data_IF_509513202362
#
_entry.id   IF_509513202362
#
_cell.length_a   1.000
_cell.length_b   1.000
_cell.length_c   1.000
_cell.angle_alpha   90.00
_cell.angle_beta   90.00
_cell.angle_gamma   90.00
#
_symmetry.space_group_name_H-M   'P 1'
#
loop_
_entity.id
_entity.type
_entity.pdbx_description
1 polymer ?
#
# COMPACT_ATOMS: atom_id res chain seq x y z
N UNK A 1 8.34 -19.62 -10.77
CA UNK A 1 9.07 -18.95 -9.14
C UNK A 1 7.91 -18.72 -7.95
N UNK A 2 7.38 -19.36 -7.22
CA UNK A 2 6.38 -19.11 -6.23
C UNK A 2 6.72 -17.53 -5.58
N UNK A 3 6.21 -16.24 -5.27
CA UNK A 3 6.47 -14.93 -4.28
C UNK A 3 7.35 -15.84 -2.85
N UNK A 4 6.87 -16.51 -2.35
CA UNK A 4 7.41 -16.82 -1.25
C UNK A 4 8.94 -17.80 -1.54
N UNK A 5 9.15 -18.42 -2.55
CA UNK A 5 10.41 -18.78 -2.50
C UNK A 5 11.11 -17.58 -3.14
N UNK A 6 10.66 -16.59 -3.87
CA UNK A 6 11.26 -15.02 -4.02
C UNK A 6 11.71 -14.40 -3.04
N UNK A 7 11.14 -13.96 -2.00
CA UNK A 7 11.13 -13.37 -0.69
C UNK A 7 12.00 -13.91 -0.04
N UNK A 8 11.93 -15.66 0.12
CA UNK A 8 12.96 -15.85 1.01
C UNK A 8 14.49 -15.75 0.42
N UNK A 9 14.75 -16.19 -0.74
CA UNK A 9 15.82 -16.00 -1.29
C UNK A 9 16.50 -14.86 -1.31
N UNK A 10 15.60 -13.47 -1.28
CA UNK A 10 16.55 -12.33 -1.13
C UNK A 10 16.48 -12.15 0.27
N UNK A 11 15.87 -12.85 0.95
CA UNK A 11 15.67 -12.63 2.69
C UNK A 11 17.21 -13.17 3.00
N UNK A 12 17.52 -14.40 2.29
CA UNK A 12 18.66 -14.99 2.58
C UNK A 12 19.80 -14.25 1.92
N UNK A 13 20.23 -13.58 0.91
CA UNK A 13 20.77 -12.91 0.18
C UNK A 13 21.58 -11.90 1.58
N UNK A 14 19.93 -10.84 1.92
CA UNK A 14 20.26 -9.76 2.44
C UNK A 14 20.88 -9.97 3.68
N UNK A 15 20.77 -11.32 4.54
CA UNK A 15 21.09 -11.62 5.55
C UNK A 15 22.39 -11.93 5.73
N UNK A 16 22.80 -12.61 4.92
CA UNK A 16 24.26 -13.09 4.14
C UNK A 16 25.18 -11.87 4.03
N UNK A 17 24.48 -10.73 3.24
CA UNK A 17 25.30 -9.45 3.16
C UNK A 17 25.30 -8.34 4.25
N UNK A 18 24.48 -8.62 5.30
CA UNK A 18 24.23 -7.82 6.33
C UNK A 18 25.22 -8.32 7.27
N UNK A 19 25.44 -9.84 7.11
CA UNK A 19 26.33 -10.21 8.28
C UNK A 19 27.55 -10.00 7.61
N UNK A 20 28.23 -10.20 6.61
CA UNK A 20 29.43 -9.49 5.76
C UNK A 20 29.73 -7.70 6.21
N UNK A 21 28.85 -7.32 6.41
CA UNK A 21 28.69 -5.93 5.94
C UNK A 21 28.52 -5.12 7.67
N UNK A 22 28.56 -5.81 8.46
CA UNK A 22 28.01 -6.01 9.66
C UNK A 22 28.58 -4.19 10.26
N UNK A 23 29.54 -4.24 9.94
CA UNK A 23 30.37 -2.80 10.60
C UNK A 23 30.31 -1.72 9.63
N UNK A 24 29.43 -1.81 7.95
CA UNK A 24 29.89 -1.12 7.21
C UNK A 24 28.31 0.04 7.53
N UNK A 25 27.93 0.62 8.02
CA UNK A 25 26.90 1.59 7.85
C UNK A 25 26.14 1.92 6.45
N UNK A 26 26.87 2.47 5.76
CA UNK A 26 26.69 2.96 4.78
C UNK A 26 25.78 1.65 3.63
N UNK A 27 26.51 0.59 3.39
CA UNK A 27 26.46 -1.04 2.78
C UNK A 27 25.31 -1.14 3.58
N UNK A 28 25.04 -1.20 4.68
CA UNK A 28 23.63 -1.51 5.27
C UNK A 28 22.23 -0.60 4.69
N UNK A 29 22.76 0.21 4.67
CA UNK A 29 21.27 1.42 4.29
C UNK A 29 21.12 1.17 3.03
N UNK A 30 22.19 0.97 1.70
CA UNK A 30 21.84 0.40 0.38
C UNK A 30 21.10 -0.72 0.63
N UNK A 31 21.73 -1.56 1.31
CA UNK A 31 20.72 -2.87 0.95
C UNK A 31 19.51 -3.05 1.72
N UNK A 32 19.30 -2.42 2.51
CA UNK A 32 17.87 -1.78 3.03
C UNK A 32 17.16 -1.58 1.60
N UNK A 33 17.96 -0.49 1.43
CA UNK A 33 16.74 0.00 0.17
C UNK A 33 16.78 -0.60 -1.50
N UNK A 34 17.78 -1.63 -1.19
CA UNK A 34 17.64 -2.48 -2.24
C UNK A 34 16.74 -3.61 -2.50
N UNK A 35 16.71 -4.42 -0.71
CA UNK A 35 15.79 -4.97 -0.05
C UNK A 35 14.33 -4.64 -0.35
N UNK A 36 13.71 -3.25 -0.18
CA UNK A 36 12.57 -3.01 -0.29
C UNK A 36 12.35 -3.26 -1.85
N UNK A 37 13.06 -2.81 -2.98
CA UNK A 37 13.16 -2.71 -4.44
C UNK A 37 13.21 -4.01 -4.15
N UNK A 38 13.97 -5.19 -4.02
CA UNK A 38 13.65 -6.61 -4.86
C UNK A 38 12.71 -6.90 -4.28
N UNK A 39 12.21 -6.76 -3.16
CA UNK A 39 10.87 -7.15 -2.75
C UNK A 39 9.70 -6.98 -3.16
N UNK A 40 9.32 -5.54 -3.61
CA UNK A 40 8.45 -4.93 -4.72
C UNK A 40 8.57 -5.27 -5.93
N UNK A 41 9.50 -5.15 -6.76
CA UNK A 41 10.17 -6.02 -7.95
C UNK A 41 9.47 -7.27 -8.67
N UNK A 42 9.99 -8.53 -6.68
CA UNK A 42 9.66 -9.40 -7.40
C UNK A 42 8.19 -10.17 -7.39
N UNK A 43 7.05 -8.53 -6.64
CA UNK A 43 5.65 -8.70 -6.59
C UNK A 43 5.33 -9.07 -8.38
N UNK A 44 5.68 -7.82 -8.74
CA UNK A 44 5.66 -7.21 -9.87
C UNK A 44 6.10 -8.52 -10.88
N UNK A 45 7.04 -9.04 -10.72
CA UNK A 45 7.89 -10.14 -11.91
C UNK A 45 6.65 -11.29 -11.62
N UNK A 46 6.19 -11.39 -10.36
CA UNK A 46 5.46 -12.82 -10.85
C UNK A 46 4.35 -12.71 -10.79
N UNK A 47 3.48 -11.95 -11.02
CA UNK A 47 2.55 -11.84 -11.84
C UNK A 47 2.18 -10.53 -11.95
N UNK A 48 0.04 -10.38 -11.97
CA UNK A 48 -0.76 -9.09 -12.37
C UNK A 48 -0.63 -8.81 -10.98
N UNK A 49 -0.91 -6.83 -10.41
CA UNK A 49 -1.03 -6.68 -9.34
C UNK A 49 -1.95 -5.37 -9.39
N UNK A 50 -2.91 -5.49 -8.31
CA UNK A 50 -3.77 -4.03 -8.20
C UNK A 50 -3.01 -3.03 -8.05
N UNK A 51 -2.81 -2.24 -8.92
CA UNK A 51 -2.06 -1.21 -9.08
C UNK A 51 -2.62 0.12 -7.56
N UNK A 52 -3.67 -0.08 -7.51
CA UNK A 52 -3.97 1.07 -5.62
C UNK A 52 -3.54 0.35 -4.84
N UNK A 53 -4.24 -1.02 -4.53
CA UNK A 53 -3.23 -1.80 -3.20
C UNK A 53 -1.87 -1.20 -3.53
N UNK A 54 -1.56 -2.07 -4.42
CA UNK A 54 0.42 -1.84 -4.62
C UNK A 54 0.79 -0.52 -4.28
N UNK A 55 0.16 0.86 -4.79
CA UNK A 55 0.63 1.88 -4.50
C UNK A 55 0.40 2.45 -3.29
N UNK A 56 -0.68 2.01 -2.62
CA UNK A 56 -1.04 2.39 -1.27
C UNK A 56 -0.10 1.93 -0.48
N UNK A 57 0.15 0.83 -0.45
CA UNK A 57 1.38 -0.34 0.48
C UNK A 57 2.86 0.16 0.33
N UNK A 58 2.92 0.57 -0.91
CA UNK A 58 4.35 1.12 -1.45
C UNK A 58 4.73 2.52 -0.84
N UNK A 59 3.41 3.20 -0.59
CA UNK A 59 3.51 4.38 0.35
C UNK A 59 3.87 4.46 1.73
N UNK A 60 3.43 3.28 1.94
CA UNK A 60 3.38 3.52 3.30
C UNK A 60 4.38 2.69 3.69
N UNK A 61 4.90 1.51 3.14
CA UNK A 61 6.52 0.98 3.15
C UNK A 61 7.48 1.86 3.28
N UNK A 62 7.82 3.12 2.39
CA UNK A 62 8.36 4.41 2.75
C UNK A 62 9.10 4.61 4.23
N UNK A 63 7.74 4.22 5.04
CA UNK A 63 8.04 4.86 6.14
C UNK A 63 9.27 3.25 6.92
N UNK A 64 8.63 2.38 6.75
CA UNK A 64 9.66 0.85 6.77
C UNK A 64 11.22 1.06 6.89
N UNK A 65 11.24 1.84 5.46
CA UNK A 65 12.84 1.66 5.18
C UNK A 65 13.83 2.74 5.52
N UNK A 66 12.73 4.05 5.22
CA UNK A 66 13.50 4.96 6.61
C UNK A 66 14.01 4.77 8.27
N UNK A 67 12.72 4.14 8.62
CA UNK A 67 12.90 3.51 10.02
C UNK A 67 14.21 2.59 10.07
N UNK A 68 14.40 1.59 8.90
CA UNK A 68 15.04 0.52 8.95
C UNK A 68 17.04 1.25 8.72
N UNK A 69 16.30 2.17 7.85
CA UNK A 69 17.89 2.78 7.74
C UNK A 69 18.23 3.63 9.07
N UNK A 70 17.19 4.29 10.02
CA UNK A 70 17.34 4.74 10.90
C UNK A 70 17.58 3.73 12.34
N UNK A 71 17.23 2.54 12.27
CA UNK A 71 17.79 1.42 12.95
C UNK A 71 19.01 0.53 12.63
N UNK A 72 19.50 0.92 11.23
CA UNK A 72 20.83 0.70 11.25
C UNK A 72 21.68 1.96 11.61
N UNK A 73 21.69 2.81 11.44
CA UNK A 73 22.47 3.79 11.87
C UNK A 73 22.41 3.87 13.82
N UNK A 74 21.16 3.35 14.39
CA UNK A 74 21.37 3.36 16.10
C UNK A 74 22.08 2.52 16.63
N UNK A 75 21.88 1.16 15.64
CA UNK A 75 22.70 -0.29 15.86
C UNK A 75 24.23 -0.19 15.33
N UNK A 76 25.01 0.62 14.68
CA UNK A 76 26.16 0.21 13.98
C UNK A 76 26.89 1.54 14.71
N UNK A 77 26.03 2.98 14.64
CA UNK A 77 26.85 4.01 15.46
C UNK A 77 26.51 4.56 16.60
N UNK A 78 25.82 4.54 17.00
CA UNK A 78 24.76 5.05 17.98
C UNK A 78 25.04 4.04 19.56
N UNK A 79 24.37 2.73 19.45
CA UNK A 79 24.46 1.77 20.07
C UNK A 79 25.91 1.24 21.04
N UNK A 80 27.31 1.52 19.92
CA UNK A 80 28.30 1.08 20.43
C UNK A 80 29.12 1.93 21.36
N UNK A 81 28.90 3.43 20.85
CA UNK A 81 29.54 4.32 21.78
C UNK A 81 28.41 4.30 23.57
N UNK A 82 27.64 3.72 23.49
CA UNK A 82 27.16 3.86 24.42
C UNK A 82 27.68 2.90 25.64
N UNK A 83 27.98 3.42 27.03
CA UNK A 83 29.41 3.22 27.90
C UNK A 83 28.67 3.11 29.06
N UNK A 84 27.61 4.29 29.48
CA UNK A 84 26.81 4.33 30.75
C UNK A 84 25.93 3.38 30.78
N UNK A 85 26.08 3.35 31.89
CA UNK A 85 24.72 2.70 33.01
C UNK A 85 23.41 3.34 33.19
N UNK A 86 23.79 4.77 33.12
CA UNK A 86 22.44 5.66 33.26
C UNK A 86 22.21 5.69 31.78
N UNK A 87 22.24 5.23 30.81
CA UNK A 87 21.56 4.98 29.44
C UNK A 87 21.15 3.85 29.21
N UNK A 88 20.84 3.07 29.89
CA UNK A 88 20.25 1.19 29.77
C UNK A 88 18.66 1.85 29.63
N UNK A 89 17.95 2.48 30.48
CA UNK A 89 17.04 3.36 30.34
C UNK A 89 16.11 3.88 28.74
N UNK A 90 17.01 4.93 28.64
CA UNK A 90 17.08 5.31 27.58
C UNK A 90 17.02 4.28 25.80
N UNK A 91 18.15 3.42 26.63
CA UNK A 91 18.46 2.31 25.05
C UNK A 91 17.09 1.84 25.08
N UNK A 92 16.43 1.07 25.79
CA UNK A 92 15.23 0.49 25.65
C UNK A 92 13.87 1.34 25.81
N UNK A 93 13.86 2.28 26.03
CA UNK A 93 12.88 3.80 25.70
C UNK A 93 12.72 3.52 24.03
N UNK A 94 14.14 4.05 23.58
CA UNK A 94 14.35 3.91 21.96
C UNK A 94 14.29 2.93 21.04
N UNK A 95 14.24 2.06 21.46
CA UNK A 95 14.18 0.60 20.89
C UNK A 95 12.78 0.10 20.89
N UNK A 96 12.31 0.12 21.79
CA UNK A 96 10.86 0.11 22.10
C UNK A 96 9.77 1.22 21.07
N UNK A 97 10.34 2.30 21.76
CA UNK A 97 9.28 3.82 20.17
C UNK A 97 10.06 2.76 18.85
N UNK A 98 10.80 2.54 18.35
CA UNK A 98 11.30 1.91 17.05
C UNK A 98 10.33 0.92 16.89
N UNK A 99 10.33 -0.25 17.63
CA UNK A 99 9.74 -1.19 17.67
C UNK A 99 8.25 -0.96 17.43
N UNK A 100 7.34 -0.01 18.15
CA UNK A 100 6.13 0.69 18.25
C UNK A 100 5.82 1.06 16.91
N UNK A 101 6.85 1.86 16.02
CA UNK A 101 6.66 2.36 15.07
C UNK A 101 6.71 1.40 13.87
N UNK A 102 7.49 0.15 14.06
CA UNK A 102 7.29 -0.66 13.09
C UNK A 102 5.83 -1.73 13.15
N UNK A 103 5.24 -1.76 14.66
CA UNK A 103 3.98 -2.21 14.24
C UNK A 103 2.74 -1.40 14.19
N UNK A 104 3.02 0.11 13.96
CA UNK A 104 2.26 0.96 13.60
C UNK A 104 1.98 0.85 11.88
N UNK A 105 3.01 0.51 11.90
CA UNK A 105 3.36 0.61 10.02
C UNK A 105 2.70 -1.07 9.41
N UNK A 106 2.88 -2.12 10.09
CA UNK A 106 2.55 -3.34 10.06
C UNK A 106 0.61 -3.07 9.97
N UNK A 107 0.71 -2.51 11.09
CA UNK A 107 -1.00 -1.94 11.23
C UNK A 107 -1.65 -1.64 10.28
N UNK A 108 -0.87 -0.53 9.63
CA UNK A 108 -1.53 0.28 8.52
C UNK A 108 -1.10 -0.48 7.23
N UNK A 109 -0.62 -1.39 6.87
CA UNK A 109 -0.41 -1.98 5.67
C UNK A 109 -1.63 -3.23 5.98
N UNK A 110 -1.39 -3.96 7.33
CA UNK A 110 -2.64 -5.04 7.51
C UNK A 110 -4.06 -4.39 7.00
N UNK A 111 -4.34 -3.06 7.28
CA UNK A 111 -5.37 -2.39 6.84
C UNK A 111 -5.64 -2.51 5.40
N UNK A 112 -4.70 -1.79 4.87
CA UNK A 112 -4.45 -1.79 3.39
C UNK A 112 -5.00 -2.96 2.77
N UNK A 113 -4.18 -3.91 3.52
CA UNK A 113 -4.75 -5.27 2.53
C UNK A 113 -6.07 -5.87 2.95
N UNK A 114 -6.59 -5.51 4.13
CA UNK A 114 -8.33 -5.79 4.91
C UNK A 114 -8.73 -5.07 3.11
N UNK A 115 -9.16 -3.91 3.45
CA UNK A 115 -9.48 -3.21 2.65
C UNK A 115 -9.83 -3.61 0.86
N UNK A 116 -8.40 -4.23 0.52
CA UNK A 116 -8.20 -4.99 -0.93
C UNK A 116 -8.30 -5.94 -0.80
N UNK A 117 -8.90 -6.81 0.36
CA UNK A 117 -8.91 -8.46 -0.19
C UNK A 117 -10.43 -8.78 -0.09
N UNK A 118 -11.57 -8.17 0.44
CA UNK A 118 -13.14 -8.50 0.72
C UNK A 118 -13.38 -7.68 -0.62
N UNK A 119 -13.11 -7.66 -1.67
CA UNK A 119 -13.71 -7.10 -2.69
C UNK A 119 -14.68 -8.30 -3.02
N UNK A 120 -14.22 -9.70 -2.66
CA UNK A 120 -15.75 -11.20 -2.86
C UNK A 120 -16.66 -11.13 -2.18
N UNK A 121 -16.32 -10.06 -1.11
CA UNK A 121 -17.46 -10.43 0.06
C UNK A 121 -18.81 -8.76 0.31
N UNK A 122 -18.46 -7.79 -0.68
CA UNK A 122 -18.77 -6.73 -1.03
C UNK A 122 -20.56 -6.95 -1.23
N UNK A 123 -20.97 -6.27 -0.50
CA UNK A 123 -22.29 -5.98 -1.32
C UNK A 123 -22.86 -5.91 -2.50
N UNK A 124 -23.31 -6.34 -3.45
CA UNK A 124 -23.29 -6.18 -5.17
C UNK A 124 -24.82 -5.54 -5.33
N UNK A 125 -25.03 -4.50 -6.17
CA UNK A 125 -26.13 -3.75 -6.28
C UNK A 125 -26.37 -3.94 -7.75
N UNK A 126 -27.19 -4.07 -8.86
CA UNK A 126 -27.53 -4.33 -9.70
C UNK A 126 -28.23 -2.97 -9.70
N UNK A 127 -29.53 -3.17 -9.35
CA UNK A 127 -30.38 -1.97 -9.45
C UNK A 127 -31.08 -1.13 -8.82
N UNK A 128 -31.30 0.10 -9.24
CA UNK A 128 -31.40 1.72 -8.64
C UNK A 128 -32.38 1.00 -7.21
N UNK A 129 -33.22 -0.11 -7.25
CA UNK A 129 -33.75 -0.36 -5.39
C UNK A 129 -32.99 -0.94 -4.87
N UNK A 130 -32.19 -1.98 -4.83
CA UNK A 130 -31.07 -2.01 -4.03
C UNK A 130 -30.11 -1.33 -3.83
N UNK A 131 -29.81 -0.14 -4.37
CA UNK A 131 -28.97 1.12 -4.22
C UNK A 131 -29.31 2.14 -2.89
N UNK A 132 -30.88 2.02 -3.04
CA UNK A 132 -31.81 3.12 -2.30
C UNK A 132 -32.08 1.83 -0.72
N UNK A 133 -32.45 0.78 -1.00
CA UNK A 133 -32.70 -0.15 0.28
C UNK A 133 -30.83 -0.36 1.01
N UNK A 134 -30.14 -0.68 0.01
CA UNK A 134 -28.69 -0.24 1.38
C UNK A 134 -28.23 0.70 1.75
N UNK A 135 -28.49 1.80 0.84
CA UNK A 135 -28.47 3.24 1.37
C UNK A 135 -28.88 4.07 2.73
N UNK A 136 -30.54 3.01 2.49
CA UNK A 136 -31.40 3.53 4.12
C UNK A 136 -31.53 2.21 4.64
N UNK A 137 -30.76 1.26 4.71
CA UNK A 137 -30.35 0.52 5.83
C UNK A 137 -30.02 0.33 6.93
N UNK A 138 -30.30 0.45 8.16
CA UNK A 138 -29.85 0.64 9.48
C UNK A 138 -28.56 0.04 9.14
N UNK A 139 -27.14 0.96 9.60
CA UNK A 139 -26.07 0.73 9.71
C UNK A 139 -25.15 1.76 8.86
N UNK A 140 -23.97 1.78 9.46
CA UNK A 140 -22.55 2.92 8.57
C UNK A 140 -23.16 2.36 6.86
N UNK A 141 -22.78 3.62 5.99
CA UNK A 141 -22.94 3.13 4.57
C UNK A 141 -21.75 2.75 4.50
N UNK A 142 -21.38 1.13 4.15
CA UNK A 142 -19.88 0.51 3.63
C UNK A 142 -20.06 0.63 2.62
N UNK A 143 -18.95 0.23 2.03
CA UNK A 143 -18.00 -0.18 0.67
C UNK A 143 -19.12 -1.13 -0.21
N UNK A 144 -19.50 -1.30 -1.62
CA UNK A 144 -20.13 -2.04 -2.29
C UNK A 144 -19.81 -1.63 -3.85
N UNK A 145 -20.33 -2.96 -4.27
CA UNK A 145 -19.92 -3.53 -6.15
C UNK A 145 -21.21 -2.50 -6.22
N UNK A 146 -20.91 -1.62 -7.46
CA UNK A 146 -22.48 -1.24 -8.14
C UNK A 146 -22.08 -1.51 -9.73
N UNK A 147 -23.22 -2.26 -10.22
CA UNK A 147 -23.16 -2.63 -12.14
C UNK A 147 -23.74 -1.29 -12.16
N UNK A 148 -23.36 -0.72 -13.34
CA UNK A 148 -24.29 0.56 -13.79
C UNK A 148 -23.53 0.29 -15.34
N UNK A 149 -24.26 1.49 -16.08
CA UNK A 149 -23.63 2.20 -17.66
C UNK A 149 -23.31 2.93 -17.24
N UNK A 150 -21.99 4.03 -18.34
CA UNK A 150 -21.83 5.49 -18.12
C UNK A 150 -23.08 5.99 -19.16
N UNK A 151 -23.45 6.80 -18.18
CA UNK A 151 -24.69 7.88 -18.49
C UNK A 151 -24.59 8.85 -19.99
N UNK A 152 -25.53 8.45 -20.53
CA UNK A 152 -25.76 9.16 -21.67
C UNK A 152 -25.62 10.63 -21.60
N UNK A 153 -26.16 11.26 -20.48
CA UNK A 153 -25.68 12.48 -19.69
C UNK A 153 -24.50 13.07 -19.43
N UNK A 154 -23.43 12.03 -19.49
CA UNK A 154 -22.13 12.33 -19.16
C UNK A 154 -21.27 13.35 -19.66
N UNK A 155 -20.67 14.00 -19.48
CA UNK A 155 -20.25 15.29 -19.79
C UNK A 155 -18.76 14.51 -21.04
N UNK A 156 -18.50 15.11 -22.34
CA UNK A 156 -18.08 14.30 -23.13
C UNK A 156 -16.65 15.26 -23.12
N UNK A 157 -15.15 14.18 -23.65
CA UNK A 157 -14.07 15.34 -23.59
C UNK A 157 -14.00 14.94 -25.46
N UNK A 158 -14.22 13.73 -26.28
CA UNK A 158 -14.28 14.06 -27.62
C UNK A 158 -15.88 13.03 -27.68
N UNK A 159 -16.08 12.79 -28.84
CA UNK A 159 -17.34 12.12 -29.73
C UNK A 159 -17.27 10.62 -28.98
N UNK A 160 -18.14 10.55 -28.10
CA UNK A 160 -18.27 9.13 -27.46
C UNK A 160 -17.57 8.96 -26.31
N UNK A 161 -16.39 9.95 -25.86
CA UNK A 161 -15.58 9.35 -24.98
C UNK A 161 -16.30 10.04 -23.34
N UNK A 162 -16.42 9.49 -22.48
CA UNK A 162 -17.06 10.00 -21.17
C UNK A 162 -15.02 9.74 -20.23
N UNK A 163 -14.96 8.98 -20.68
CA UNK A 163 -13.15 9.36 -19.81
C UNK A 163 -12.11 8.51 -20.51
N UNK A 164 -10.74 9.45 -20.37
CA UNK A 164 -9.71 8.70 -20.85
C UNK A 164 -8.39 8.87 -20.20
N UNK A 165 -7.41 8.12 -20.05
CA UNK A 165 -5.92 8.40 -20.07
C UNK A 165 -5.42 7.63 -20.57
N UNK A 166 -3.99 7.83 -20.33
CA UNK A 166 -2.89 6.89 -21.20
C UNK A 166 -2.65 5.61 -20.63
N UNK A 167 -2.92 4.68 -21.14
CA UNK A 167 -2.48 3.48 -20.68
C UNK A 167 -1.64 2.81 -20.22
N UNK A 168 -1.58 3.12 -19.01
CA UNK A 168 -0.03 2.74 -18.53
C UNK A 168 0.54 1.50 -19.04
N UNK A 169 1.66 1.85 -19.61
CA UNK A 169 2.01 0.65 -20.64
C UNK A 169 2.84 -0.15 -19.51
N UNK A 170 2.84 -1.59 -19.83
CA UNK A 170 3.20 -3.15 -18.74
C UNK A 170 4.77 -3.13 -19.31
N UNK A 171 5.69 -2.99 -18.52
CA UNK A 171 7.25 -2.87 -18.94
C UNK A 171 7.77 -2.33 -17.50
N UNK A 172 9.12 -1.89 -17.86
CA UNK A 172 10.29 -1.80 -16.73
C UNK A 172 10.37 -0.36 -15.90
N UNK A 173 9.52 0.98 -16.99
CA UNK A 173 9.34 2.29 -16.47
C UNK A 173 7.95 2.83 -16.73
N UNK A 174 7.21 3.37 -16.04
CA UNK A 174 6.01 4.34 -16.03
C UNK A 174 6.26 5.50 -15.86
N UNK A 175 6.23 6.52 -16.80
CA UNK A 175 6.13 7.68 -16.75
C UNK A 175 4.34 8.60 -15.89
N UNK A 176 4.58 9.12 -15.05
CA UNK A 176 3.34 10.06 -14.59
C UNK A 176 3.02 10.23 -16.01
N UNK A 177 1.45 10.08 -16.25
CA UNK A 177 0.24 10.12 -17.32
C UNK A 177 0.67 11.98 -17.27
N UNK A 178 1.09 12.33 -18.66
CA UNK A 178 1.02 13.41 -19.19
C UNK A 178 -0.66 14.42 -19.65
N UNK A 179 -1.22 13.20 -20.09
CA UNK A 179 -2.87 13.61 -20.42
C UNK A 179 -3.59 13.22 -19.99
N UNK A 180 -4.66 13.04 -19.08
CA UNK A 180 -5.73 12.51 -18.33
C UNK A 180 -6.74 12.97 -18.52
N UNK A 181 -7.93 12.42 -18.86
CA UNK A 181 -9.70 13.17 -19.52
C UNK A 181 -10.20 12.64 -18.44
N UNK A 182 -10.00 12.23 -17.11
CA UNK A 182 -10.36 11.96 -15.68
C UNK A 182 -11.56 12.76 -15.38
N UNK A 183 -13.27 12.55 -15.60
CA UNK A 183 -13.97 13.64 -15.18
C UNK A 183 -13.31 13.87 -13.29
N UNK A 184 -14.23 14.80 -12.87
CA UNK A 184 -14.21 15.14 -11.41
C UNK A 184 -15.49 14.50 -10.92
N UNK A 185 -16.65 13.95 -11.47
CA UNK A 185 -17.51 12.95 -10.95
C UNK A 185 -18.25 12.01 -12.52
N UNK A 186 -18.36 10.88 -12.68
CA UNK A 186 -19.27 9.96 -13.15
C UNK A 186 -20.35 10.09 -12.99
N UNK A 187 -21.19 9.98 -13.94
CA UNK A 187 -22.74 9.72 -14.16
C UNK A 187 -23.02 8.66 -14.61
N UNK A 188 -24.12 7.54 -13.68
CA UNK A 188 -23.95 6.30 -13.92
C UNK A 188 -25.31 6.08 -13.93
N UNK A 189 -26.06 5.47 -14.72
CA UNK A 189 -27.28 4.73 -14.98
C UNK A 189 -27.21 3.73 -14.22
N UNK A 190 -28.44 3.17 -13.56
CA UNK A 190 -28.99 2.13 -13.07
C UNK A 190 -30.38 1.89 -13.39
N UNK A 191 -30.29 0.22 -13.77
CA UNK A 191 -32.00 -0.01 -13.99
C UNK A 191 -33.18 0.57 -12.87
N UNK A 192 -33.54 1.48 -13.68
CA UNK A 192 -35.34 1.87 -12.82
C UNK A 192 -35.32 2.95 -12.05
N UNK A 193 -34.45 4.11 -12.75
CA UNK A 193 -34.04 4.93 -12.06
C UNK A 193 -33.31 6.37 -12.78
N UNK A 194 -33.45 7.62 -12.03
CA UNK A 194 -32.58 8.70 -12.61
C UNK A 194 -30.80 8.51 -12.24
N UNK A 195 -29.85 8.60 -12.90
CA UNK A 195 -29.06 8.48 -13.49
C UNK A 195 -28.10 8.71 -11.36
N UNK A 196 -27.28 8.21 -11.47
CA UNK A 196 -26.62 8.75 -9.94
C UNK A 196 -24.98 9.15 -10.03
N UNK A 197 -23.96 9.79 -8.91
CA UNK A 197 -22.70 10.30 -8.98
C UNK A 197 -21.89 9.31 -8.68
N UNK A 198 -21.05 9.12 -9.22
CA UNK A 198 -19.50 8.36 -8.53
C UNK A 198 -18.47 9.47 -8.52
N UNK A 199 -17.96 9.71 -7.08
CA UNK A 199 -16.60 10.25 -7.17
C UNK A 199 -15.63 10.40 -8.02
N UNK A 200 -14.39 11.09 -8.18
CA UNK A 200 -13.56 11.19 -9.51
C UNK A 200 -12.71 10.03 -8.97
N UNK A 201 -12.20 9.12 -9.85
CA UNK A 201 -10.59 8.32 -9.60
C UNK A 201 -9.29 8.88 -10.30
N UNK A 202 -8.27 8.41 -9.81
CA UNK A 202 -7.49 8.33 -10.39
C UNK A 202 -7.02 7.15 -11.28
N UNK A 203 -6.12 7.22 -12.17
CA UNK A 203 -5.33 6.16 -13.19
C UNK A 203 -5.32 4.83 -12.84
N UNK A 204 -4.42 4.63 -11.61
CA UNK A 204 -4.53 3.24 -10.92
C UNK A 204 -5.56 3.10 -10.35
N UNK A 205 -7.00 3.59 -10.35
CA UNK A 205 -8.44 2.45 -10.06
C UNK A 205 -8.81 2.17 -10.95
N UNK A 206 -8.47 2.33 -12.54
CA UNK A 206 -9.30 2.03 -13.26
C UNK A 206 -8.73 0.95 -13.92
N UNK A 207 -9.49 -0.24 -13.88
CA UNK A 207 -9.46 -1.66 -14.30
C UNK A 207 -10.14 -2.00 -15.65
N UNK A 208 -8.92 -2.99 -16.11
CA UNK A 208 -9.56 -3.41 -17.67
C UNK A 208 -10.57 -2.44 -18.43
N UNK A 209 -10.08 -1.58 -18.76
CA UNK A 209 -10.44 -0.04 -19.59
C UNK A 209 -10.15 -0.80 -20.64
N UNK A 210 -11.48 -0.79 -22.21
CA UNK A 210 -10.24 -0.83 -23.78
C UNK A 210 -9.51 -0.05 -23.81
N UNK A 211 -8.07 -0.57 -24.45
CA UNK A 211 -7.12 0.05 -24.76
C UNK A 211 -7.66 0.74 -26.89
N UNK A 212 -7.62 1.83 -26.86
CA UNK A 212 -7.42 2.53 -28.52
C UNK A 212 -6.30 3.50 -28.72
N UNK A 213 -5.85 3.06 -29.43
CA UNK A 213 -4.50 3.52 -29.65
C UNK A 213 -3.62 4.41 -29.29
N UNK A 214 -3.22 3.39 -27.67
CA UNK A 214 -2.64 3.89 -26.65
C UNK A 214 -3.40 4.30 -25.16
N UNK A 215 -4.44 4.81 -25.38
CA UNK A 215 -5.17 5.44 -24.71
C UNK A 215 -5.79 4.74 -23.61
N UNK A 216 -6.62 4.34 -22.92
CA UNK A 216 -7.34 3.49 -22.35
C UNK A 216 -8.70 4.58 -22.20
N UNK A 217 -9.66 3.97 -22.29
CA UNK A 217 -10.68 5.27 -22.71
C UNK A 217 -12.06 3.99 -22.24
N UNK A 218 -12.77 5.24 -21.13
CA UNK A 218 -14.43 5.01 -21.15
C UNK A 218 -15.25 5.46 -22.18
N UNK A 219 -16.41 5.24 -22.59
CA UNK A 219 -17.40 5.65 -23.45
C UNK A 219 -18.50 5.20 -22.70
N UNK A 220 -19.59 6.26 -23.54
CA UNK A 220 -20.83 6.56 -22.95
C UNK A 220 -21.82 5.53 -22.95
N UNK A 221 -22.43 4.33 -22.65
CA UNK A 221 -23.33 3.39 -22.62
C UNK A 221 -22.65 2.01 -21.77
N UNK A 222 -21.07 2.35 -21.98
CA UNK A 222 -20.06 0.98 -21.41
C UNK A 222 -20.89 0.87 -20.26
N UNK A 223 -20.86 -0.92 -19.97
CA UNK A 223 -20.87 -1.35 -18.69
C UNK A 223 -19.99 -1.38 -17.84
N UNK A 224 -19.78 -0.93 -16.78
CA UNK A 224 -18.75 -0.57 -15.53
C UNK A 224 -19.32 -0.80 -14.00
N UNK A 225 -18.59 -1.83 -13.44
CA UNK A 225 -18.70 -2.02 -12.40
C UNK A 225 -18.14 -0.72 -11.36
N UNK A 226 -18.11 -0.24 -10.29
CA UNK A 226 -17.70 0.81 -9.19
C UNK A 226 -17.57 0.13 -8.53
N UNK A 227 -16.40 0.03 -7.33
CA UNK A 227 -16.36 -0.05 -6.29
C UNK A 227 -16.16 1.03 -5.48
N UNK A 228 -17.05 1.72 -4.48
CA UNK A 228 -16.95 2.52 -3.89
C UNK A 228 -17.91 2.67 -2.60
N UNK A 229 -17.58 3.95 -2.00
CA UNK A 229 -18.73 4.20 -0.16
C UNK A 229 -19.87 4.75 -0.73
N UNK A 230 -20.95 4.12 -0.14
CA UNK A 230 -22.03 4.69 -0.27
C UNK A 230 -21.79 6.07 0.20
N UNK A 231 -22.33 7.19 -0.09
CA UNK A 231 -22.96 8.66 0.03
C UNK A 231 -24.05 9.58 0.04
N UNK A 232 -24.91 9.98 1.02
CA UNK A 232 -25.53 10.87 0.73
C UNK A 232 -24.82 12.09 0.51
N UNK A 233 -26.11 13.12 -0.28
CA UNK A 233 -25.88 14.40 -0.33
C UNK A 233 -24.43 15.03 -1.43
N UNK A 234 -23.88 13.66 -2.36
CA UNK A 234 -22.98 14.50 -3.59
C UNK A 234 -23.25 15.23 -4.55
N UNK A 235 -24.43 15.45 -5.03
CA UNK A 235 -25.08 16.41 -6.06
C UNK A 235 -25.21 17.94 -5.41
N UNK A 236 -25.69 18.73 -6.26
CA UNK A 236 -25.52 20.03 -6.17
C UNK A 236 -26.80 20.79 -6.13
N UNK A 237 -27.98 20.32 -6.20
CA UNK A 237 -29.14 20.31 -5.99
C UNK A 237 -30.47 20.28 -7.11
N UNK A 238 -30.33 19.15 -7.75
CA UNK A 238 -31.31 18.68 -8.56
C UNK A 238 -31.87 17.55 -8.26
N UNK A 239 -32.65 16.62 -9.22
CA UNK A 239 -33.39 15.86 -9.30
C UNK A 239 -32.34 14.20 -9.05
N UNK A 240 -31.17 14.60 -9.35
CA UNK A 240 -29.95 13.41 -9.08
C UNK A 240 -29.40 13.48 -7.97
N UNK A 241 -29.76 14.41 -7.11
CA UNK A 241 -28.32 14.93 -5.97
C UNK A 241 -28.55 14.72 -4.87
N UNK A 242 -29.20 13.71 -4.38
CA UNK A 242 -28.98 13.27 -3.01
C UNK A 242 -28.58 11.84 -2.65
N UNK A 243 -27.37 11.32 -3.49
CA UNK A 243 -26.69 10.09 -3.53
C UNK A 243 -25.92 9.87 -4.24
N UNK A 244 -24.81 9.19 -3.90
CA UNK A 244 -24.00 8.54 -4.94
C UNK A 244 -22.97 7.03 -4.33
N UNK A 245 -21.57 7.17 -4.89
CA UNK A 245 -20.74 6.44 -4.72
C UNK A 245 -19.15 7.56 -4.50
N UNK A 246 -19.37 7.99 -3.33
CA UNK A 246 -17.68 8.51 -2.35
C UNK A 246 -16.60 7.41 -2.66
N UNK A 247 -15.17 8.18 -2.48
CA UNK A 247 -14.60 7.19 -2.21
C UNK A 247 -13.70 5.95 -2.75
N UNK A 248 -14.20 6.25 -4.27
CA UNK A 248 -14.12 4.94 -5.21
C UNK A 248 -12.95 4.50 -5.33
N UNK A 249 -12.95 3.40 -4.83
CA UNK A 249 -11.83 2.67 -5.11
C UNK A 249 -11.19 2.34 -6.76
N UNK A 250 -12.12 1.69 -7.33
CA UNK A 250 -12.14 1.10 -8.51
C UNK A 250 -13.14 1.22 -9.17
N UNK A 251 -13.47 1.45 -10.45
CA UNK A 251 -14.09 1.68 -12.17
C UNK A 251 -13.34 0.64 -13.16
N UNK A 252 -13.88 -0.21 -12.99
CA UNK A 252 -13.67 -1.40 -14.14
C UNK A 252 -14.84 -1.68 -15.35
N UNK A 253 -14.69 -1.69 -16.24
CA UNK A 253 -15.62 -1.98 -17.66
C UNK A 253 -15.94 -3.49 -17.41
N UNK A 254 -17.74 -3.95 -17.37
CA UNK A 254 -18.07 -5.49 -17.42
C UNK A 254 -18.99 -5.26 -16.90
N UNK A 255 -19.44 -6.63 -15.88
CA UNK A 255 -20.24 -6.71 -14.78
C UNK A 255 -19.78 -7.46 -13.59
N UNK A 256 -20.32 -6.92 -12.73
CA UNK A 256 -19.39 -7.53 -11.23
C UNK A 256 -19.09 -8.80 -11.42
N UNK A 257 -19.91 -10.50 -12.12
CA UNK A 257 -19.21 -11.45 -12.30
C UNK A 257 -18.15 -11.31 -13.13
N UNK A 258 -18.01 -10.99 -14.28
CA UNK A 258 -16.71 -10.44 -14.39
C UNK A 258 -15.55 -9.72 -14.11
N UNK A 259 -15.85 -8.88 -13.15
CA UNK A 259 -14.95 -8.09 -12.19
C UNK A 259 -14.62 -9.13 -11.31
N UNK A 260 -15.34 -9.62 -10.67
CA UNK A 260 -14.67 -10.65 -9.56
C UNK A 260 -14.04 -12.19 -9.92
N UNK A 261 -14.21 -12.28 -10.67
CA UNK A 261 -13.37 -13.72 -12.01
C UNK A 261 -11.94 -13.25 -12.13
N UNK A 262 -12.00 -11.75 -12.47
CA UNK A 262 -10.67 -11.27 -12.99
C UNK A 262 -10.24 -10.54 -12.13
N UNK A 263 -10.41 -9.32 -11.15
CA UNK A 263 -9.68 -8.63 -10.43
C UNK A 263 -9.40 -9.09 -8.78
N UNK A 264 -10.62 -10.00 -8.61
CA UNK A 264 -10.81 -10.54 -7.40
C UNK A 264 -9.47 -11.49 -7.32
N UNK A 265 -9.18 -12.29 -7.86
CA UNK A 265 -7.38 -12.89 -7.37
C UNK A 265 -6.60 -12.29 -7.82
N UNK A 266 -6.08 -11.14 -8.25
CA UNK A 266 -5.13 -10.40 -8.74
C UNK A 266 -5.18 -9.45 -6.99
N UNK A 267 -6.37 -8.79 -6.64
CA UNK A 267 -6.49 -8.29 -5.56
C UNK A 267 -6.07 -9.26 -3.85
N UNK A 268 -6.43 -10.42 -4.03
CA UNK A 268 -6.29 -11.35 -2.52
C UNK A 268 -4.54 -11.64 -3.36
N UNK A 269 -4.08 -12.11 -4.22
CA UNK A 269 -3.33 -12.53 -4.25
C UNK A 269 -2.18 -11.10 -3.42
N UNK A 270 -2.21 -9.71 -4.01
CA UNK A 270 -1.71 -8.61 -4.37
C UNK A 270 -1.46 -8.18 -2.27
N UNK A 271 -3.31 -8.69 -1.94
CA UNK A 271 -3.58 -8.52 -0.30
C UNK A 271 -2.43 -9.40 0.61
N UNK A 272 -2.43 -10.56 0.34
CA UNK A 272 -1.44 -11.26 0.80
C UNK A 272 -0.20 -11.09 0.58
N UNK A 273 0.52 -10.87 -0.35
CA UNK A 273 1.82 -9.42 -0.46
C UNK A 273 1.95 -8.52 0.56
N UNK A 274 1.22 -7.81 0.86
CA UNK A 274 0.76 -6.55 1.79
C UNK A 274 0.25 -7.10 2.89
N UNK A 275 0.17 -8.29 3.51
CA UNK A 275 -0.11 -9.25 4.82
C UNK A 275 1.34 -9.26 4.78
N UNK A 276 1.85 -10.08 4.06
CA UNK A 276 3.17 -10.40 4.11
C UNK A 276 3.76 -9.49 4.76
N UNK A 277 4.23 -8.22 3.81
CA UNK A 277 5.22 -6.93 4.60
C UNK A 277 4.22 -6.92 6.12
N UNK A 278 3.12 -6.97 6.30
CA UNK A 278 2.87 -6.56 7.41
C UNK A 278 3.44 -7.38 8.96
N UNK A 279 3.65 -8.60 8.39
CA UNK A 279 4.23 -9.55 9.25
C UNK A 279 5.61 -9.40 8.96
N UNK A 280 6.42 -9.08 8.25
CA UNK A 280 7.96 -8.50 7.92
C UNK A 280 8.05 -7.36 9.26
N UNK A 281 7.38 -6.63 9.20
CA UNK A 281 7.15 -5.44 9.99
C UNK A 281 6.58 -5.91 11.59
N UNK A 282 6.36 -6.97 11.56
CA UNK A 282 6.37 -7.42 13.14
C UNK A 282 7.62 -8.17 13.62
N UNK A 283 7.81 -8.75 12.67
CA UNK A 283 9.43 -9.52 12.80
C UNK A 283 10.74 -8.42 13.23
N UNK A 284 10.47 -7.13 12.28
CA UNK A 284 11.48 -6.24 12.49
C UNK A 284 11.19 -5.86 14.05
N UNK A 285 9.73 -5.29 14.31
CA UNK A 285 9.59 -4.82 15.91
C UNK A 285 10.13 -5.58 17.06
N UNK A 286 10.05 -7.03 16.91
CA UNK A 286 10.33 -8.22 17.61
C UNK A 286 12.08 -8.48 17.48
N UNK A 287 12.80 -7.74 16.70
CA UNK A 287 14.04 -7.94 16.65
C UNK A 287 14.23 -6.49 17.37
N UNK A 288 13.78 -5.75 16.92
CA UNK A 288 14.12 -4.24 17.79
C UNK A 288 14.45 -4.28 19.26
N UNK A 289 13.00 -5.10 19.71
CA UNK A 289 12.85 -5.63 21.16
C UNK A 289 14.14 -6.34 21.59
N UNK A 290 14.10 -7.32 21.39
CA UNK A 290 15.38 -8.30 21.23
C UNK A 290 16.86 -7.42 21.41
N UNK A 291 17.29 -6.39 20.61
CA UNK A 291 18.23 -6.09 20.33
C UNK A 291 18.41 -4.53 21.63
N UNK A 292 17.34 -4.09 21.62
CA UNK A 292 17.42 -3.07 22.97
C UNK A 292 17.15 -4.08 24.49
N UNK A 293 16.49 -5.41 24.64
CA UNK A 293 17.11 -5.97 26.53
C UNK A 293 18.14 -6.43 25.77
N UNK A 294 18.98 -6.87 24.53
CA UNK A 294 20.32 -7.48 24.70
C UNK A 294 21.55 -6.19 25.20
N UNK A 295 20.95 -4.85 24.92
CA UNK A 295 21.99 -3.82 25.14
C UNK A 295 21.61 -3.13 26.37
N UNK A 296 20.64 -3.52 27.11
CA UNK A 296 19.93 -3.66 28.60
C UNK A 296 20.83 -4.02 29.12
N UNK A 297 21.03 -5.89 28.88
CA UNK A 297 21.58 -6.83 29.67
C UNK A 297 23.35 -5.97 29.08
N UNK A 298 23.87 -5.44 28.42
CA UNK A 298 25.17 -5.42 28.09
C UNK A 298 25.50 -4.01 28.95
N UNK A 299 24.63 -2.91 29.10
CA UNK A 299 24.88 -1.65 29.64
C UNK A 299 24.70 -2.29 31.63
N UNK A 300 23.65 -2.87 32.03
CA UNK A 300 23.88 -3.68 33.58
C UNK A 300 24.63 -4.45 33.77
N UNK A 301 25.70 -4.94 33.40
CA UNK A 301 26.75 -5.77 33.86
C UNK A 301 28.09 -5.14 34.23
N UNK A 302 28.03 -5.13 35.36
CA UNK A 302 29.81 -4.13 36.09
C UNK A 302 30.18 -5.11 35.30
N UNK A 303 31.59 -4.15 34.90
CA UNK A 303 32.71 -4.00 34.88
C UNK A 303 33.63 -5.42 34.63
N UNK A 304 33.72 -5.86 33.21
CA UNK A 304 35.32 -6.33 32.63
C UNK A 304 34.88 -5.90 31.47
N UNK A 305 36.29 -5.40 31.04
CA UNK A 305 37.40 -4.89 30.09
C UNK A 305 36.67 -3.69 29.33
N UNK A 306 37.79 -2.71 29.30
CA UNK A 306 38.23 -1.60 28.71
C UNK A 306 37.37 -0.36 28.84
N UNK A 307 37.83 0.75 29.76
CA UNK A 307 38.04 1.80 28.70
C UNK A 307 38.77 1.70 27.69
N UNK A 308 39.33 3.01 27.28
CA UNK A 308 40.72 2.55 26.43
C UNK A 308 41.27 3.15 27.17
N UNK A 309 42.68 2.47 27.16
CA UNK A 309 43.34 2.82 27.95
C UNK A 309 44.56 3.78 26.67
N UNK A 310 44.52 4.53 27.42
CA UNK A 310 45.46 5.97 26.49
C UNK A 310 46.62 5.41 27.24
N UNK A 311 47.12 4.11 27.13
CA UNK A 311 49.01 4.10 26.89
C UNK A 311 49.29 5.24 27.07
N UNK A 312 49.59 6.03 27.61
CA UNK A 312 50.89 7.20 27.47
C UNK A 312 51.73 6.19 27.38
N UNK A 313 52.61 6.04 26.32
CA UNK A 313 53.79 5.78 26.48
C UNK A 313 54.64 6.24 26.88
N UNK A 314 54.85 5.98 28.33
CA UNK A 314 55.89 6.64 29.13
C UNK A 314 57.63 6.19 28.12
N UNK A 315 58.06 7.12 27.57
CA UNK A 315 59.00 6.66 26.92
C UNK A 315 60.40 7.18 28.31
N UNK A 316 60.32 6.12 28.90
CA UNK A 316 61.72 5.94 29.94
C UNK A 316 63.01 6.59 29.44
N UNK A 317 63.97 7.03 30.14
CA UNK A 317 65.24 7.29 29.53
C UNK A 317 66.09 7.54 29.04
#
# INVERSE_FOLDING_TARGET
>A
MTLAAAWCAVGLGAAVLAHRWRHRALRLCVLVVGVAAALALTVAVTGEVAPDLFATAAKISVATVVLSIVAVLLLVRTLPQLVSRNDRHSVVVVFAAVAAMYLAVGAFLAAAAHDGSQVQDLPQLRTRDEFIDRRDSPGPPGAVLLEARISAATAESASGVAASYRCPTIGWLRLPATRDQLPSRYLLELPGGPPIVAGPIAPDQAWAWPSVDGECVLRRGDPVVVWGELQGGMGAGGPTSYTGLANVQMIAVGDIRSFLHDFGPVAERTGRAVTAAAALNAVLAAVMVGVGVRAFRRLSRFGTDTPPRITWRSASR
#
